data_IF_953826374274
#
_entry.id   IF_953826374274
#
_cell.length_a   1.000
_cell.length_b   1.000
_cell.length_c   1.000
_cell.angle_alpha   90.00
_cell.angle_beta   90.00
_cell.angle_gamma   90.00
#
_symmetry.space_group_name_H-M   'P 1'
#
loop_
_entity.id
_entity.type
_entity.pdbx_description
1 polymer ?
#
# COMPACT_ATOMS: atom_id res chain seq x y z
N UNK A 1 -2.54 -17.11 19.81
CA UNK A 1 -1.44 -16.76 18.79
C UNK A 1 -0.99 -15.15 18.72
N UNK A 2 -0.36 -14.54 18.92
CA UNK A 2 0.31 -12.97 19.49
C UNK A 2 -0.07 -12.86 18.04
N UNK A 3 -0.58 -11.40 17.54
CA UNK A 3 -0.59 -10.69 16.41
C UNK A 3 0.24 -9.51 16.61
N UNK A 4 1.91 -10.11 15.59
CA UNK A 4 2.74 -9.02 15.99
C UNK A 4 2.38 -7.81 15.24
N UNK A 5 1.89 -6.58 15.81
CA UNK A 5 1.88 -5.42 15.56
C UNK A 5 3.20 -4.79 14.83
N UNK A 6 3.36 -4.52 13.83
CA UNK A 6 4.08 -4.14 13.09
C UNK A 6 5.13 -2.86 13.12
N UNK A 7 6.25 -3.17 13.95
CA UNK A 7 6.96 -1.80 14.55
C UNK A 7 7.35 -1.51 13.26
N UNK A 8 6.53 -0.16 12.54
CA UNK A 8 7.30 0.83 11.84
C UNK A 8 8.89 1.02 12.13
N UNK A 9 9.89 0.57 11.95
CA UNK A 9 11.07 1.16 12.40
C UNK A 9 11.14 2.45 11.09
N UNK A 10 11.33 3.71 12.13
CA UNK A 10 11.54 5.08 11.30
C UNK A 10 13.09 5.23 12.19
N UNK A 11 13.68 4.92 10.90
CA UNK A 11 14.88 5.17 10.69
C UNK A 11 14.95 6.76 9.97
N UNK A 12 15.68 8.19 10.74
CA UNK A 12 15.66 9.12 10.60
C UNK A 12 15.25 9.54 9.38
N UNK A 13 14.29 10.60 9.32
CA UNK A 13 14.08 11.58 8.95
C UNK A 13 12.65 12.83 9.58
N UNK A 14 12.82 13.57 9.57
CA UNK A 14 11.56 14.67 10.53
C UNK A 14 10.02 13.59 10.03
N UNK A 15 9.71 13.59 10.91
CA UNK A 15 8.13 13.14 10.70
C UNK A 15 7.05 14.00 10.24
N UNK A 16 7.44 14.33 8.33
CA UNK A 16 6.62 15.02 7.38
C UNK A 16 5.21 14.56 6.92
N UNK A 17 4.49 13.70 8.28
CA UNK A 17 3.23 13.08 7.75
C UNK A 17 2.23 14.24 8.91
N UNK A 18 1.90 15.12 8.31
CA UNK A 18 0.60 15.81 9.27
C UNK A 18 -0.62 15.10 9.20
N UNK A 19 -0.86 14.98 10.08
CA UNK A 19 -2.03 14.52 10.62
C UNK A 19 -2.90 13.54 10.03
N UNK A 20 -1.18 12.42 9.47
CA UNK A 20 -1.63 10.98 8.98
C UNK A 20 -1.84 9.69 10.05
N UNK A 21 -2.36 8.73 10.11
CA UNK A 21 -2.56 7.98 11.06
C UNK A 21 -2.63 6.73 9.99
N UNK A 22 -2.31 5.40 11.06
CA UNK A 22 -2.29 4.11 10.66
C UNK A 22 -3.59 3.79 10.00
N UNK A 23 -4.21 3.52 9.15
CA UNK A 23 -5.51 2.72 8.83
C UNK A 23 -6.48 1.75 9.67
N UNK A 24 -7.15 1.44 10.31
CA UNK A 24 -7.76 -0.02 10.66
C UNK A 24 -7.40 -0.84 9.63
N UNK A 25 -7.20 -2.03 10.07
CA UNK A 25 -6.61 -3.24 9.07
C UNK A 25 -8.27 -3.61 8.54
N UNK A 26 -7.92 -3.30 7.31
CA UNK A 26 -9.11 -3.96 6.39
C UNK A 26 -10.31 -2.44 6.34
N UNK A 27 -10.00 -1.49 6.63
CA UNK A 27 -10.91 -0.66 7.06
C UNK A 27 -11.13 -0.02 5.30
N UNK A 28 -10.24 -0.08 4.17
CA UNK A 28 -9.89 0.29 3.10
C UNK A 28 -9.94 -0.47 2.16
N UNK A 29 -10.87 -1.25 1.74
CA UNK A 29 -11.03 -2.50 1.03
C UNK A 29 -10.79 -2.51 -0.08
N UNK A 30 -10.95 -1.52 -0.96
CA UNK A 30 -10.83 -1.30 -2.21
C UNK A 30 -9.23 -0.97 -2.75
N UNK A 31 -8.45 -0.75 -1.34
CA UNK A 31 -6.97 -0.57 -1.82
C UNK A 31 -6.38 -1.45 -2.43
N UNK A 32 -5.22 -1.57 -3.29
CA UNK A 32 -4.74 -2.62 -4.26
C UNK A 32 -3.25 -2.36 -3.90
N UNK A 33 -2.43 -3.48 -3.69
CA UNK A 33 -0.90 -3.26 -4.15
C UNK A 33 -0.80 -3.96 -5.80
N UNK A 34 0.19 -3.17 -6.22
CA UNK A 34 0.33 -3.76 -7.33
C UNK A 34 1.75 -4.17 -7.83
N UNK A 35 2.39 -5.49 -7.64
CA UNK A 35 3.43 -6.00 -6.83
C UNK A 35 4.45 -6.52 -8.61
N UNK A 36 5.52 -6.33 -8.69
CA UNK A 36 6.13 -6.59 -9.81
C UNK A 36 7.94 -7.54 -9.87
N UNK A 37 7.81 -8.12 -10.51
CA UNK A 37 9.47 -9.33 -10.65
C UNK A 37 8.75 -10.29 -9.79
N UNK A 38 10.22 -10.96 -9.71
CA UNK A 38 10.69 -12.48 -9.17
C UNK A 38 10.05 -12.38 -7.19
N UNK A 39 10.10 -11.28 -6.85
CA UNK A 39 10.34 -10.95 -5.42
C UNK A 39 8.82 -10.49 -5.28
N UNK A 40 7.77 -10.11 -5.97
CA UNK A 40 6.28 -9.34 -5.76
C UNK A 40 6.58 -8.17 -5.24
N UNK A 41 7.70 -7.41 -5.46
CA UNK A 41 7.68 -6.46 -4.59
C UNK A 41 6.94 -5.56 -5.16
N UNK A 42 6.44 -4.50 -4.39
CA UNK A 42 5.58 -3.04 -4.43
C UNK A 42 6.25 -2.40 -5.05
N UNK A 43 5.51 -1.59 -6.46
CA UNK A 43 5.83 -0.74 -7.27
C UNK A 43 4.92 -0.18 -7.31
N UNK A 44 3.62 0.13 -6.83
CA UNK A 44 2.11 1.04 -7.61
C UNK A 44 1.32 0.81 -6.85
N UNK A 45 0.46 2.09 -5.87
CA UNK A 45 -1.26 1.49 -5.81
C UNK A 45 -2.02 1.75 -6.68
N UNK A 46 -3.36 1.56 -6.16
CA UNK A 46 -4.47 0.62 -6.99
C UNK A 46 -6.01 0.54 -6.38
N UNK A 47 -7.19 0.98 -7.09
CA UNK A 47 -7.79 0.59 -6.46
C UNK A 47 -8.72 -0.41 -7.26
N UNK A 48 -9.27 -0.79 -6.62
CA UNK A 48 -10.30 -2.57 -6.95
C UNK A 48 -11.73 -1.72 -6.89
N UNK A 49 -11.98 -1.68 -8.48
CA UNK A 49 -13.21 -1.18 -8.67
C UNK A 49 -14.54 -2.41 -8.79
N UNK A 50 -14.33 -3.06 -8.77
CA UNK A 50 -15.49 -3.82 -9.17
C UNK A 50 -14.28 -5.80 -8.95
N UNK A 51 -15.21 -7.00 -9.24
CA UNK A 51 -14.87 -8.15 -9.13
C UNK A 51 -13.16 -8.59 -10.05
N UNK A 52 -13.29 -7.83 -10.72
CA UNK A 52 -12.39 -7.73 -11.55
C UNK A 52 -11.61 -7.16 -12.37
N UNK A 53 -11.75 -6.10 -11.75
CA UNK A 53 -11.27 -4.64 -12.25
C UNK A 53 -10.28 -4.01 -11.21
N UNK A 54 -9.00 -3.51 -11.51
CA UNK A 54 -8.13 -2.21 -10.54
C UNK A 54 -7.66 -1.20 -11.26
N UNK A 55 -8.25 -0.03 -11.33
CA UNK A 55 -7.34 0.82 -11.82
C UNK A 55 -6.49 1.65 -11.09
N UNK A 56 -5.21 1.96 -11.64
CA UNK A 56 -4.11 2.55 -11.41
C UNK A 56 -3.66 3.68 -12.42
N UNK A 57 -2.98 4.45 -12.02
CA UNK A 57 -2.51 5.59 -12.73
C UNK A 57 -1.43 4.86 -14.17
N UNK A 58 -1.40 5.62 -15.44
CA UNK A 58 -1.25 5.17 -16.39
C UNK A 58 0.53 5.08 -16.67
N UNK A 59 1.43 6.09 -15.75
CA UNK A 59 2.92 5.76 -15.68
C UNK A 59 3.27 3.99 -14.98
N UNK A 60 2.29 3.68 -14.29
CA UNK A 60 2.33 2.51 -13.32
C UNK A 60 2.60 1.25 -14.53
N UNK A 61 1.48 1.71 -15.51
CA UNK A 61 2.09 0.31 -16.78
C UNK A 61 3.12 0.16 -17.45
N UNK A 62 3.85 1.54 -17.49
CA UNK A 62 5.01 1.71 -18.15
C UNK A 62 5.92 3.04 -17.69
N UNK A 63 6.88 2.48 -16.47
CA UNK A 63 7.54 3.17 -15.64
C UNK A 63 8.46 4.84 -16.88
#
# INVERSE_FOLDING_TARGET
>A
MAGSEGLARSQGDDNKIIGGYTCIQNSQPWQAALLAGAGRRFFCGGILLSDRWVITAAHCARP
#
